data_IF_322143338071
#
_entry.id   IF_322143338071
#
_cell.length_a   1.000
_cell.length_b   1.000
_cell.length_c   1.000
_cell.angle_alpha   90.00
_cell.angle_beta   90.00
_cell.angle_gamma   90.00
#
_symmetry.space_group_name_H-M   'P 1'
#
loop_
_entity.id
_entity.type
_entity.pdbx_description
1 polymer ?
#
# COMPACT_ATOMS: atom_id res chain seq x y z
N UNK A 1 -13.16 49.44 0.34
CA UNK A 1 -12.18 49.15 -0.70
C UNK A 1 -11.30 48.16 -0.69
N UNK A 2 -11.52 46.65 -0.68
CA UNK A 2 -11.85 46.00 -2.11
C UNK A 2 -10.74 46.12 -3.12
N UNK A 3 -10.54 45.39 -3.19
CA UNK A 3 -9.97 44.32 -4.74
C UNK A 3 -8.96 43.55 -4.67
N UNK A 4 -9.10 42.49 -3.74
CA UNK A 4 -8.80 41.35 -3.92
C UNK A 4 -9.37 40.18 -3.34
N UNK A 5 -10.82 40.65 -3.16
CA UNK A 5 -11.71 39.66 -2.63
C UNK A 5 -12.77 39.05 -4.22
N UNK A 6 -12.03 38.63 -5.08
CA UNK A 6 -13.14 37.77 -6.37
C UNK A 6 -12.16 36.83 -7.03
N UNK A 7 -12.95 35.46 -7.34
CA UNK A 7 -12.46 34.57 -8.43
C UNK A 7 -11.00 34.40 -8.67
N UNK A 8 -10.55 33.28 -7.38
CA UNK A 8 -10.16 32.38 -7.82
C UNK A 8 -11.59 31.23 -7.49
N UNK A 9 -12.33 30.65 -8.46
CA UNK A 9 -12.70 29.34 -8.06
C UNK A 9 -12.07 28.34 -7.81
N UNK A 10 -11.67 27.94 -6.12
CA UNK A 10 -11.06 26.84 -5.62
C UNK A 10 -11.99 25.94 -6.28
N UNK A 11 -11.20 24.94 -7.08
CA UNK A 11 -11.73 23.88 -7.74
C UNK A 11 -11.73 23.00 -6.68
N UNK A 12 -12.83 22.60 -5.59
CA UNK A 12 -12.49 21.87 -4.30
C UNK A 12 -12.50 20.15 -5.06
N UNK A 13 -11.54 19.41 -4.25
CA UNK A 13 -11.85 17.92 -4.86
C UNK A 13 -13.40 17.82 -4.01
N UNK A 14 -13.60 16.81 -4.83
CA UNK A 14 -14.89 15.75 -4.18
C UNK A 14 -14.18 14.41 -4.26
N UNK A 15 -13.96 13.69 -3.06
CA UNK A 15 -13.78 12.66 -2.99
C UNK A 15 -14.41 11.51 -3.82
N UNK A 16 -15.59 11.54 -3.46
CA UNK A 16 -16.60 10.41 -4.29
C UNK A 16 -16.74 11.03 -5.74
N UNK A 17 -16.03 11.98 -6.47
CA UNK A 17 -15.86 12.47 -7.64
C UNK A 17 -14.53 11.80 -8.23
N UNK A 18 -13.54 11.98 -7.56
CA UNK A 18 -11.74 11.26 -7.74
C UNK A 18 -11.52 10.15 -7.62
N UNK A 19 -12.48 9.57 -6.65
CA UNK A 19 -11.39 7.90 -6.46
C UNK A 19 -10.67 7.95 -5.89
N UNK A 20 -10.32 8.95 -5.32
CA UNK A 20 -8.98 8.34 -4.41
C UNK A 20 -8.98 7.73 -3.55
N UNK A 21 -7.60 6.80 -3.34
CA UNK A 21 -7.22 5.89 -2.94
C UNK A 21 -6.41 6.08 -1.65
N UNK A 22 -6.25 5.53 -0.88
CA UNK A 22 -4.96 5.61 -0.14
C UNK A 22 -4.21 4.07 0.41
N UNK A 23 -3.42 4.06 0.50
CA UNK A 23 -1.81 2.71 0.46
C UNK A 23 -2.26 1.65 -0.52
N UNK A 24 -1.02 0.60 -0.29
CA UNK A 24 -1.18 -0.65 -0.63
C UNK A 24 -1.99 -1.68 -0.55
N UNK A 25 -2.41 -1.90 -1.85
CA UNK A 25 -3.24 -2.88 -1.83
C UNK A 25 -3.01 -4.45 -0.90
N UNK A 26 -3.64 -4.33 0.16
CA UNK A 26 -3.02 -6.05 0.83
C UNK A 26 -3.85 -7.27 0.30
N UNK A 27 -5.23 -7.15 -0.43
CA UNK A 27 -5.55 -8.31 -1.02
C UNK A 27 -6.46 -9.38 0.35
N UNK A 28 -6.37 -9.08 1.56
CA UNK A 28 -6.82 -10.12 2.21
C UNK A 28 -8.84 -9.92 2.84
N UNK A 29 -9.45 -8.66 2.20
CA UNK A 29 -10.58 -8.84 2.68
C UNK A 29 -11.03 -9.13 1.21
N UNK A 30 -11.59 -10.70 1.89
CA UNK A 30 -12.81 -11.24 0.27
C UNK A 30 -14.28 -11.46 1.02
N UNK A 31 -14.90 -10.41 0.19
CA UNK A 31 -16.39 -10.60 0.05
C UNK A 31 -16.56 -12.55 0.03
N UNK A 32 -18.31 -12.39 0.35
CA UNK A 32 -18.53 -13.95 0.24
C UNK A 32 -18.62 -14.64 -0.74
N UNK A 33 -18.83 -14.06 -2.15
CA UNK A 33 -18.71 -14.50 -3.47
C UNK A 33 -17.17 -14.77 -4.06
N UNK A 34 -16.33 -14.15 -3.21
CA UNK A 34 -15.16 -14.61 -3.85
C UNK A 34 -14.94 -15.84 -2.92
N UNK A 35 -15.16 -15.77 -1.71
CA UNK A 35 -14.93 -17.30 -1.38
C UNK A 35 -15.64 -18.62 -1.74
N UNK A 36 -16.72 -18.11 -2.02
CA UNK A 36 -17.81 -19.15 -2.93
C UNK A 36 -16.65 -19.84 -4.12
N UNK A 37 -16.44 -19.24 -4.76
CA UNK A 37 -15.30 -19.21 -5.98
C UNK A 37 -14.78 -19.80 -5.69
N UNK A 38 -13.39 -19.78 -5.23
CA UNK A 38 -12.38 -20.55 -4.19
C UNK A 38 -12.96 -21.59 -4.21
N UNK A 39 -13.50 -21.90 -3.18
CA UNK A 39 -14.27 -23.40 -2.71
C UNK A 39 -14.70 -24.21 -4.30
N UNK A 40 -15.54 -23.22 -4.66
CA UNK A 40 -15.88 -24.09 -6.12
C UNK A 40 -15.19 -24.48 -6.81
N UNK A 41 -13.92 -23.99 -7.24
CA UNK A 41 -12.51 -23.37 -8.18
C UNK A 41 -11.98 -25.17 -7.58
N UNK A 42 -11.72 -25.09 -5.92
CA UNK A 42 -11.43 -26.83 -5.34
C UNK A 42 -12.38 -27.81 -6.10
N UNK A 43 -13.28 -27.74 -5.52
CA UNK A 43 -14.64 -28.58 -6.01
C UNK A 43 -13.95 -28.96 -7.17
N UNK A 44 -14.07 -28.44 -8.19
CA UNK A 44 -14.26 -28.70 -9.60
C UNK A 44 -13.40 -29.25 -10.20
N UNK A 45 -11.93 -28.88 -9.67
CA UNK A 45 -10.43 -29.37 -10.15
C UNK A 45 -11.00 -31.01 -9.26
N UNK A 46 -11.10 -31.01 -7.82
CA UNK A 46 -11.55 -32.63 -7.75
C UNK A 46 -12.23 -33.45 -8.24
N UNK A 47 -13.17 -32.79 -8.91
CA UNK A 47 -13.85 -33.34 -10.09
C UNK A 47 -13.14 -33.49 -11.53
N UNK A 48 -11.85 -33.20 -11.64
CA UNK A 48 -11.14 -33.44 -13.05
C UNK A 48 -12.00 -32.38 -14.14
N UNK A 49 -12.65 -31.32 -13.57
CA UNK A 49 -13.28 -30.29 -14.39
C UNK A 49 -12.23 -29.06 -14.33
N UNK A 50 -11.45 -28.84 -15.24
CA UNK A 50 -9.99 -28.52 -15.22
C UNK A 50 -10.41 -27.46 -15.54
N UNK A 51 -10.98 -26.60 -16.79
CA UNK A 51 -11.34 -25.62 -17.30
C UNK A 51 -12.24 -24.79 -16.59
N UNK A 52 -13.62 -25.61 -15.62
CA UNK A 52 -14.06 -24.69 -14.88
C UNK A 52 -13.44 -24.37 -13.58
N UNK A 53 -12.65 -25.25 -13.02
CA UNK A 53 -11.73 -25.23 -12.37
C UNK A 53 -11.30 -23.47 -11.67
N UNK A 54 -10.26 -23.58 -13.50
CA UNK A 54 -9.51 -22.41 -13.38
C UNK A 54 -10.48 -20.81 -13.95
N UNK A 55 -11.44 -20.97 -14.44
CA UNK A 55 -12.83 -20.14 -14.40
C UNK A 55 -12.91 -19.18 -13.17
N UNK A 56 -13.83 -20.54 -12.28
CA UNK A 56 -13.57 -20.43 -10.98
C UNK A 56 -12.85 -19.51 -10.41
N UNK A 57 -11.80 -20.09 -10.37
CA UNK A 57 -10.38 -19.67 -9.75
C UNK A 57 -10.21 -18.07 -10.16
N UNK A 58 -10.43 -17.68 -11.46
CA UNK A 58 -10.11 -16.38 -12.05
C UNK A 58 -11.09 -15.48 -12.02
N UNK A 59 -12.31 -16.25 -10.97
CA UNK A 59 -13.91 -14.85 -11.02
C UNK A 59 -13.01 -14.78 -9.09
N UNK A 60 -12.31 -15.87 -8.77
CA UNK A 60 -12.11 -15.14 -7.13
C UNK A 60 -11.04 -14.25 -7.55
N UNK A 61 -10.42 -14.05 -8.28
CA UNK A 61 -9.31 -12.67 -8.22
C UNK A 61 -10.21 -11.55 -9.00
N UNK A 62 -11.41 -11.74 -9.33
CA UNK A 62 -12.36 -10.17 -9.64
C UNK A 62 -12.30 -9.45 -8.47
N UNK A 63 -11.95 -8.42 -8.28
CA UNK A 63 -12.51 -7.42 -7.03
C UNK A 63 -13.81 -7.25 -7.63
N UNK A 64 -14.68 -7.01 -6.20
CA UNK A 64 -16.00 -6.20 -6.63
C UNK A 64 -16.35 -4.70 -7.05
N UNK A 65 -15.03 -4.04 -7.49
CA UNK A 65 -15.49 -3.06 -8.38
C UNK A 65 -15.28 -3.58 -9.81
N UNK A 66 -14.75 -4.52 -9.79
CA UNK A 66 -14.97 -5.55 -11.39
C UNK A 66 -13.95 -4.76 -12.47
N UNK A 67 -12.81 -4.44 -11.86
CA UNK A 67 -11.87 -4.09 -12.89
C UNK A 67 -10.68 -4.37 -13.08
N UNK A 68 -10.03 -4.94 -12.30
CA UNK A 68 -8.88 -5.42 -12.30
C UNK A 68 -8.30 -6.85 -13.01
N UNK A 69 -9.85 -7.91 -13.42
CA UNK A 69 -9.19 -8.80 -14.07
C UNK A 69 -10.49 -8.75 -15.24
N UNK A 70 -10.31 -9.03 -16.65
CA UNK A 70 -10.79 -9.19 -17.71
C UNK A 70 -10.78 -10.99 -17.94
N UNK A 71 -12.37 -11.73 -18.78
CA UNK A 71 -11.86 -12.69 -18.63
C UNK A 71 -13.48 -12.84 -19.94
N UNK A 72 -13.00 -13.34 -20.94
CA UNK A 72 -13.33 -13.84 -21.98
C UNK A 72 -13.41 -15.32 -22.53
N UNK A 73 -14.56 -15.95 -22.42
CA UNK A 73 -14.70 -17.15 -23.24
C UNK A 73 -15.39 -17.66 -24.33
N UNK A 74 -14.68 -18.66 -24.93
CA UNK A 74 -15.06 -18.72 -26.54
C UNK A 74 -14.72 -20.41 -26.14
N UNK A 75 -16.50 -21.01 -25.96
CA UNK A 75 -16.58 -22.60 -26.31
C UNK A 75 -15.79 -22.72 -24.74
N UNK A 76 -14.65 -23.52 -25.19
CA UNK A 76 -13.74 -24.19 -23.89
C UNK A 76 -12.52 -23.65 -23.65
N UNK A 77 -12.45 -22.30 -24.55
CA UNK A 77 -11.25 -21.30 -24.26
C UNK A 77 -11.69 -20.24 -23.65
N UNK A 78 -10.73 -20.14 -22.60
CA UNK A 78 -10.82 -18.98 -21.88
C UNK A 78 -9.11 -17.96 -22.27
N UNK A 79 -9.60 -16.90 -22.37
CA UNK A 79 -8.83 -15.44 -22.28
C UNK A 79 -8.61 -15.12 -21.51
N UNK A 80 -8.09 -14.06 -20.26
CA UNK A 80 -7.68 -13.39 -19.29
C UNK A 80 -6.92 -12.28 -18.99
N UNK A 81 -7.23 -10.70 -18.66
CA UNK A 81 -6.18 -10.29 -18.23
C UNK A 81 -5.80 -9.87 -16.57
N UNK A 82 -4.86 -10.00 -16.22
CA UNK A 82 -5.28 -9.34 -15.43
C UNK A 82 -3.80 -8.00 -14.98
N UNK A 83 -4.63 -6.93 -14.15
CA UNK A 83 -4.02 -6.08 -13.64
C UNK A 83 -3.46 -6.43 -12.43
N UNK A 84 -1.66 -5.37 -12.51
CA UNK A 84 -0.83 -5.52 -11.80
C UNK A 84 -0.15 -4.53 -11.34
N UNK A 85 -0.11 -3.32 -10.42
CA UNK A 85 0.53 -2.35 -10.59
C UNK A 85 0.48 -1.65 -12.22
N UNK A 86 1.56 -1.36 -12.52
CA UNK A 86 2.23 -1.11 -14.05
C UNK A 86 1.84 -2.06 -15.30
N UNK A 87 1.98 -3.74 -14.62
CA UNK A 87 2.18 -4.34 -15.47
C UNK A 87 0.43 -4.73 -15.96
N UNK A 88 0.22 -5.66 -17.08
CA UNK A 88 -0.56 -6.25 -17.90
C UNK A 88 -0.44 -7.35 -18.55
N UNK A 89 -0.83 -8.56 -17.59
CA UNK A 89 -0.87 -10.34 -17.95
C UNK A 89 -1.74 -10.82 -18.18
N UNK A 90 -1.33 -10.82 -19.87
CA UNK A 90 -2.24 -11.56 -20.41
C UNK A 90 -2.08 -13.35 -20.62
N UNK A 91 -3.29 -13.85 -20.38
CA UNK A 91 -3.45 -15.26 -20.56
C UNK A 91 -4.22 -15.75 -21.27
N UNK A 92 -3.91 -17.65 -21.18
CA UNK A 92 -5.18 -18.32 -22.15
C UNK A 92 -5.20 -19.40 -21.31
N UNK A 93 -6.33 -20.26 -21.73
CA UNK A 93 -6.71 -21.62 -21.12
C UNK A 93 -7.04 -22.12 -22.95
N UNK A 94 -6.52 -23.41 -23.34
CA UNK A 94 -6.89 -23.99 -24.56
C UNK A 94 -6.31 -25.18 -24.62
N UNK A 95 -6.71 -26.02 -24.96
CA UNK A 95 -6.17 -27.46 -25.35
C UNK A 95 -5.61 -28.36 -24.30
N UNK A 96 -5.71 -27.97 -23.03
CA UNK A 96 -5.65 -28.69 -22.10
C UNK A 96 -4.38 -27.98 -21.55
N UNK A 97 -4.10 -27.09 -21.81
CA UNK A 97 -3.03 -25.88 -21.59
C UNK A 97 -3.49 -24.57 -21.02
N UNK A 98 -2.53 -23.98 -20.07
CA UNK A 98 -2.35 -22.87 -19.59
C UNK A 98 -1.43 -22.17 -19.61
N UNK A 99 -1.46 -21.04 -20.04
CA UNK A 99 -0.05 -20.13 -20.27
C UNK A 99 -0.51 -18.18 -19.74
N UNK A 100 0.25 -17.74 -19.04
CA UNK A 100 0.09 -16.41 -18.46
C UNK A 100 1.55 -15.75 -18.81
N UNK A 101 1.69 -14.58 -19.28
CA UNK A 101 2.66 -14.06 -19.87
C UNK A 101 2.15 -12.47 -19.34
N UNK A 102 3.10 -11.94 -18.95
CA UNK A 102 3.61 -9.98 -18.77
C UNK A 102 5.21 -10.18 -19.73
N UNK A 103 4.49 -8.95 -20.39
CA UNK A 103 5.63 -8.02 -21.56
C UNK A 103 6.00 -7.02 -20.55
N UNK A 104 7.43 -7.21 -19.67
CA UNK A 104 7.83 -5.85 -19.20
C UNK A 104 8.65 -4.90 -20.29
N UNK A 105 9.38 -5.48 -21.13
CA UNK A 105 10.06 -4.18 -21.68
C UNK A 105 10.66 -5.05 -22.92
N UNK A 106 10.97 -3.53 -24.01
CA UNK A 106 11.27 -3.70 -25.02
C UNK A 106 12.53 -3.17 -24.82
N UNK A 107 13.61 -4.21 -25.89
CA UNK A 107 15.38 -3.46 -26.43
C UNK A 107 15.81 -3.30 -27.58
N UNK A 108 16.93 -2.43 -28.16
CA UNK A 108 17.16 -2.36 -29.35
C UNK A 108 18.53 -3.45 -29.26
N UNK A 109 18.70 -4.19 -28.64
CA UNK A 109 20.02 -5.31 -28.46
C UNK A 109 20.27 -5.29 -26.86
N UNK A 110 20.07 -7.00 -26.97
CA UNK A 110 20.04 -7.62 -25.29
C UNK A 110 21.95 -7.49 -25.17
N UNK A 111 21.97 -6.99 -23.91
CA UNK A 111 23.07 -6.84 -22.88
C UNK A 111 23.67 -7.94 -22.55
N UNK A 112 24.88 -8.20 -22.67
CA UNK A 112 25.39 -8.99 -21.71
C UNK A 112 24.95 -9.30 -20.41
N UNK A 113 24.80 -8.23 -19.24
CA UNK A 113 25.00 -8.13 -17.95
C UNK A 113 23.77 -8.71 -17.75
N UNK A 114 22.19 -7.96 -18.57
CA UNK A 114 21.40 -8.19 -18.51
C UNK A 114 20.83 -9.67 -18.41
N UNK A 115 21.31 -10.36 -19.23
CA UNK A 115 20.78 -11.39 -19.42
C UNK A 115 21.16 -12.55 -18.50
N UNK A 116 22.63 -12.00 -17.55
CA UNK A 116 22.85 -12.95 -16.52
C UNK A 116 21.62 -12.48 -15.32
N UNK A 117 21.54 -11.42 -15.31
CA UNK A 117 20.83 -10.61 -14.26
C UNK A 117 19.00 -11.47 -14.32
N UNK A 118 18.46 -11.73 -15.58
CA UNK A 118 17.79 -12.52 -16.02
C UNK A 118 17.27 -14.15 -15.50
N UNK A 119 19.27 -14.47 -15.78
CA UNK A 119 19.15 -16.06 -15.72
C UNK A 119 19.44 -16.20 -14.09
N UNK A 120 19.96 -15.84 -13.54
CA UNK A 120 20.00 -15.31 -11.81
C UNK A 120 18.81 -15.22 -11.28
N UNK A 121 17.89 -14.61 -11.64
CA UNK A 121 16.72 -14.11 -11.24
C UNK A 121 15.47 -15.85 -11.65
N UNK A 122 16.00 -16.01 -12.78
CA UNK A 122 14.97 -17.82 -12.48
C UNK A 122 15.81 -18.72 -12.11
N UNK A 123 16.50 -18.62 -11.41
CA UNK A 123 16.98 -19.66 -9.97
C UNK A 123 15.73 -19.51 -8.91
N UNK A 124 15.82 -18.16 -9.14
CA UNK A 124 14.79 -17.90 -8.05
C UNK A 124 13.41 -18.20 -7.66
N UNK A 125 13.07 -18.55 -8.96
CA UNK A 125 11.43 -18.21 -9.53
C UNK A 125 11.13 -19.65 -9.21
N UNK A 126 9.90 -19.95 -8.69
CA UNK A 126 8.88 -21.54 -8.73
C UNK A 126 8.36 -21.65 -9.66
N UNK A 127 7.21 -20.78 -10.36
CA UNK A 127 6.35 -21.17 -11.28
C UNK A 127 6.23 -21.01 -12.60
N UNK A 128 7.49 -19.54 -12.53
CA UNK A 128 6.96 -18.46 -14.00
C UNK A 128 9.01 -18.14 -14.25
N UNK A 129 9.34 -17.70 -15.33
CA UNK A 129 10.53 -17.52 -16.05
C UNK A 129 10.43 -16.51 -16.96
N UNK A 130 11.63 -15.69 -16.81
CA UNK A 130 12.05 -14.81 -18.16
C UNK A 130 12.41 -14.90 -18.88
N UNK A 131 11.79 -15.10 -20.35
CA UNK A 131 12.25 -15.37 -21.27
C UNK A 131 12.11 -13.80 -22.46
N UNK A 132 13.05 -14.39 -23.51
CA UNK A 132 13.16 -13.06 -24.43
C UNK A 132 12.45 -13.78 -25.84
N UNK A 133 11.75 -12.76 -26.33
CA UNK A 133 11.46 -12.98 -28.01
C UNK A 133 11.26 -11.91 -28.31
N UNK A 134 11.66 -12.23 -29.79
CA UNK A 134 11.74 -11.03 -30.39
C UNK A 134 12.92 -9.72 -29.77
N UNK A 135 12.44 -8.55 -29.56
CA UNK A 135 13.08 -7.25 -28.95
C UNK A 135 12.47 -6.88 -27.77
N UNK A 136 11.71 -8.07 -26.94
CA UNK A 136 10.81 -8.18 -25.60
C UNK A 136 11.15 -8.85 -24.70
N UNK A 137 11.18 -8.59 -23.47
CA UNK A 137 11.41 -9.38 -22.36
C UNK A 137 9.84 -9.93 -21.74
N UNK A 138 9.83 -10.80 -21.25
CA UNK A 138 8.56 -11.90 -20.60
C UNK A 138 8.99 -12.36 -19.42
N UNK A 139 7.98 -12.44 -18.61
CA UNK A 139 7.83 -13.42 -17.61
C UNK A 139 6.80 -13.77 -17.49
N UNK A 140 7.16 -15.41 -17.88
CA UNK A 140 6.13 -16.22 -18.45
C UNK A 140 5.56 -17.63 -17.46
N UNK A 141 4.75 -18.15 -17.67
CA UNK A 141 4.19 -19.31 -16.63
C UNK A 141 3.45 -19.79 -18.18
N UNK A 142 4.04 -21.46 -18.22
CA UNK A 142 3.09 -22.48 -19.13
C UNK A 142 3.20 -23.79 -18.67
N UNK A 143 1.81 -24.40 -18.77
CA UNK A 143 1.40 -25.79 -18.42
C UNK A 143 0.34 -26.47 -18.21
N UNK A 144 0.19 -28.17 -18.16
CA UNK A 144 -0.78 -28.59 -18.45
C UNK A 144 -1.88 -28.40 -17.24
N UNK A 145 -3.30 -27.64 -17.64
CA UNK A 145 -3.89 -27.45 -16.82
C UNK A 145 -4.44 -28.38 -15.74
N UNK A 146 -4.10 -30.02 -16.14
CA UNK A 146 -4.52 -31.09 -14.85
C UNK A 146 -3.44 -30.86 -14.03
N UNK A 147 -2.43 -30.47 -13.89
CA UNK A 147 -0.98 -30.31 -13.04
C UNK A 147 -1.08 -28.60 -12.44
N UNK A 148 -2.30 -27.99 -12.58
CA UNK A 148 -3.05 -26.80 -12.49
C UNK A 148 -3.75 -26.12 -11.21
N UNK A 149 -3.13 -27.17 -10.12
CA UNK A 149 -4.70 -26.91 -8.87
C UNK A 149 -4.68 -25.28 -8.77
N UNK A 150 -6.18 -25.00 -7.90
CA UNK A 150 -6.51 -23.92 -7.63
C UNK A 150 -5.37 -22.89 -6.96
N UNK A 151 -4.69 -23.82 -5.79
CA UNK A 151 -3.67 -22.95 -4.82
C UNK A 151 -2.25 -23.30 -5.80
N UNK A 152 -1.61 -23.46 -6.59
CA UNK A 152 -0.36 -23.35 -7.40
C UNK A 152 -0.50 -22.45 -8.72
N UNK A 153 -1.87 -22.60 -9.38
CA UNK A 153 -2.16 -21.67 -10.02
C UNK A 153 -2.46 -20.01 -9.14
N UNK A 154 -2.69 -19.83 -8.06
CA UNK A 154 -2.84 -18.59 -7.61
C UNK A 154 -1.30 -18.19 -7.60
N UNK A 155 -0.67 -19.03 -6.88
CA UNK A 155 0.60 -18.34 -6.41
C UNK A 155 0.91 -18.49 -8.04
N UNK A 156 1.24 -19.11 -8.49
CA UNK A 156 1.77 -18.86 -10.06
C UNK A 156 1.85 -17.21 -10.86
N UNK A 157 0.12 -16.99 -10.90
CA UNK A 157 -0.59 -16.20 -11.48
C UNK A 157 0.28 -15.02 -10.40
N UNK A 158 0.46 -15.18 -8.98
CA UNK A 158 0.74 -13.99 -7.73
C UNK A 158 2.30 -14.11 -8.54
N UNK A 159 3.21 -15.00 -8.26
CA UNK A 159 4.41 -14.82 -8.59
C UNK A 159 4.85 -13.79 -10.24
N UNK A 160 3.60 -14.38 -10.88
CA UNK A 160 4.43 -13.48 -12.61
C UNK A 160 4.11 -11.89 -11.86
N UNK A 161 2.90 -11.63 -11.65
CA UNK A 161 2.00 -10.40 -11.40
C UNK A 161 2.94 -9.81 -10.48
N UNK A 162 3.50 -10.20 -9.16
CA UNK A 162 4.38 -9.37 -8.46
C UNK A 162 5.53 -9.25 -8.52
N UNK A 163 6.47 -10.13 -9.60
CA UNK A 163 8.03 -9.99 -9.88
C UNK A 163 7.63 -9.28 -11.11
N UNK A 164 6.65 -9.32 -12.00
CA UNK A 164 6.87 -8.30 -13.37
C UNK A 164 6.86 -6.59 -13.06
N UNK A 165 5.86 -6.69 -12.14
CA UNK A 165 5.41 -5.12 -11.16
C UNK A 165 6.63 -5.04 -10.27
N UNK A 166 7.78 -5.32 -9.75
CA UNK A 166 8.62 -4.87 -8.57
C UNK A 166 10.09 -4.89 -10.55
N UNK A 167 10.13 -5.77 -11.02
CA UNK A 167 11.02 -6.45 -11.75
C UNK A 167 11.18 -4.59 -12.77
N UNK A 168 10.12 -5.05 -13.54
CA UNK A 168 9.86 -3.02 -14.68
C UNK A 168 10.35 -1.75 -13.96
N UNK A 169 10.20 -1.63 -13.06
CA UNK A 169 11.16 -0.41 -12.00
C UNK A 169 12.62 -0.76 -11.93
N UNK A 170 12.68 -1.75 -11.22
CA UNK A 170 14.24 -2.08 -10.87
C UNK A 170 15.25 -2.13 -12.00
N UNK A 171 14.71 -3.15 -13.18
CA UNK A 171 15.51 -2.93 -13.97
C UNK A 171 15.62 -1.56 -14.91
N UNK A 172 14.54 -0.83 -15.44
CA UNK A 172 14.52 0.21 -15.72
C UNK A 172 15.65 1.20 -15.23
N UNK A 173 15.40 1.66 -13.69
CA UNK A 173 16.36 2.29 -12.77
C UNK A 173 18.27 2.08 -14.00
N UNK A 174 18.51 0.43 -13.59
CA UNK A 174 19.68 0.00 -13.57
C UNK A 174 20.22 0.66 -15.27
N UNK A 175 18.84 -0.37 -16.52
CA UNK A 175 19.21 -0.64 -17.57
C UNK A 175 18.34 0.96 -18.46
N UNK A 176 19.12 1.75 -18.81
CA UNK A 176 18.34 2.80 -19.44
C UNK A 176 17.95 2.53 -20.79
N UNK A 177 18.52 1.54 -21.16
CA UNK A 177 18.30 1.05 -22.93
C UNK A 177 16.95 0.27 -22.61
N UNK A 178 16.55 -0.26 -21.46
CA UNK A 178 14.96 -0.68 -21.56
C UNK A 178 13.88 0.72 -21.91
N UNK A 179 12.93 0.52 -22.46
CA UNK A 179 11.24 0.86 -22.73
C UNK A 179 10.86 0.17 -22.06
N UNK A 180 9.84 0.46 -20.81
CA UNK A 180 8.64 0.47 -20.37
C UNK A 180 7.34 0.30 -21.48
N UNK A 181 6.68 -1.16 -21.56
CA UNK A 181 5.50 -1.37 -22.13
C UNK A 181 4.37 -1.06 -21.60
N UNK A 182 2.97 -1.05 -22.37
CA UNK A 182 1.96 -1.59 -21.79
C UNK A 182 1.40 -0.67 -20.44
N UNK A 183 1.60 0.37 -20.27
CA UNK A 183 1.22 1.14 -19.41
C UNK A 183 -0.01 1.90 -19.29
N UNK A 184 -0.91 1.47 -20.42
CA UNK A 184 -2.21 2.14 -20.76
C UNK A 184 -2.89 1.60 -19.70
N UNK A 185 -3.26 1.02 -19.19
CA UNK A 185 -4.05 0.87 -18.09
C UNK A 185 -3.91 1.76 -16.62
N UNK A 186 -3.14 2.10 -16.37
CA UNK A 186 -2.77 3.11 -15.94
C UNK A 186 -3.65 4.10 -15.72
N UNK A 187 -4.29 4.38 -14.51
CA UNK A 187 -5.25 5.41 -14.20
C UNK A 187 -4.86 7.02 -13.72
N UNK A 188 -5.04 7.58 -14.57
CA UNK A 188 -4.46 8.95 -14.48
C UNK A 188 -5.36 9.69 -13.35
N UNK A 189 -4.51 10.31 -12.26
CA UNK A 189 -5.45 11.34 -11.25
C UNK A 189 -5.76 13.06 -11.57
N UNK A 190 -6.16 13.78 -11.45
CA UNK A 190 -6.51 15.13 -11.79
C UNK A 190 -5.04 15.68 -11.17
N UNK A 191 -4.91 17.03 -12.28
CA UNK A 191 -3.62 17.69 -12.19
C UNK A 191 -3.53 18.41 -10.87
N UNK A 192 -4.80 18.75 -9.89
CA UNK A 192 -5.28 19.35 -9.11
C UNK A 192 -4.43 18.38 -7.61
N UNK A 193 -5.20 17.02 -7.96
CA UNK A 193 -4.51 16.13 -7.03
C UNK A 193 -3.34 15.65 -6.71
N UNK A 194 -2.28 16.23 -8.09
CA UNK A 194 -1.04 16.03 -8.31
C UNK A 194 -0.38 17.17 -7.46
N UNK A 195 -0.90 18.29 -7.84
CA UNK A 195 -0.26 19.71 -7.07
C UNK A 195 -0.24 19.36 -5.63
N UNK A 196 -1.74 19.09 -4.55
CA UNK A 196 -1.95 19.10 -3.61
C UNK A 196 -0.84 18.09 -3.17
N UNK A 197 -0.93 16.72 -3.28
CA UNK A 197 0.18 15.63 -3.01
C UNK A 197 1.73 16.36 -3.45
N UNK A 198 1.84 16.64 -4.43
CA UNK A 198 3.38 17.40 -4.37
C UNK A 198 3.35 18.27 -3.40
N UNK A 199 3.13 19.30 -2.98
CA UNK A 199 3.23 20.61 -2.05
C UNK A 199 3.47 19.72 -0.64
N UNK A 200 2.34 18.79 -0.07
CA UNK A 200 2.55 17.90 0.88
C UNK A 200 3.74 17.38 0.75
N UNK A 201 4.29 16.86 -0.06
CA UNK A 201 5.58 15.77 -0.14
C UNK A 201 6.69 16.69 0.64
N UNK A 202 6.83 18.12 -0.20
CA UNK A 202 7.69 18.54 0.09
C UNK A 202 7.77 19.55 1.45
N UNK A 203 6.22 19.93 1.91
CA UNK A 203 6.32 20.35 2.94
C UNK A 203 6.57 19.11 4.17
N UNK A 204 6.22 18.24 3.97
CA UNK A 204 6.09 16.77 5.12
C UNK A 204 7.47 16.72 5.07
N UNK A 205 8.58 16.59 4.25
CA UNK A 205 9.68 16.23 4.19
C UNK A 205 10.61 17.99 4.86
N UNK A 206 10.33 18.94 4.63
CA UNK A 206 11.18 19.69 5.01
C UNK A 206 10.72 20.03 6.49
N UNK A 207 9.67 19.77 6.85
CA UNK A 207 9.04 20.10 8.65
C UNK A 207 9.53 19.12 9.33
N UNK A 208 10.04 17.41 8.63
CA UNK A 208 10.40 16.94 9.61
C UNK A 208 12.08 17.17 9.86
N UNK A 209 12.98 17.79 8.43
CA UNK A 209 14.19 17.85 8.90
C UNK A 209 14.18 18.82 9.51
N UNK A 210 13.56 19.72 10.10
CA UNK A 210 13.47 21.16 10.49
C UNK A 210 13.35 20.37 12.11
N UNK A 211 12.50 19.17 12.11
CA UNK A 211 12.41 18.72 13.84
C UNK A 211 13.72 17.97 14.08
N UNK A 212 14.09 17.64 13.31
CA UNK A 212 15.19 16.24 13.20
C UNK A 212 16.04 17.40 13.95
N UNK A 213 16.41 18.70 13.31
CA UNK A 213 17.66 19.38 13.93
C UNK A 213 17.53 19.88 15.03
N UNK A 214 16.20 20.73 15.20
CA UNK A 214 16.13 20.77 16.82
C UNK A 214 16.00 20.23 17.88
N UNK A 215 15.91 18.80 18.01
CA UNK A 215 15.53 17.67 18.85
C UNK A 215 17.21 17.77 19.51
N UNK A 216 18.42 18.28 19.34
CA UNK A 216 19.57 18.19 19.92
C UNK A 216 20.16 16.75 19.89
N UNK A 217 21.66 16.72 20.12
CA UNK A 217 22.31 15.11 19.54
C UNK A 217 22.51 14.56 21.14
N UNK A 218 21.69 14.78 21.96
CA UNK A 218 21.76 13.84 23.47
C UNK A 218 20.34 13.54 23.59
N UNK A 219 19.65 14.14 22.94
CA UNK A 219 18.03 13.11 23.23
C UNK A 219 17.67 12.14 21.79
N UNK A 220 18.47 12.60 20.79
CA UNK A 220 17.86 12.77 19.46
C UNK A 220 17.77 11.48 18.76
N UNK A 221 18.68 10.57 18.85
CA UNK A 221 19.57 9.66 17.97
C UNK A 221 18.01 8.42 17.77
N UNK A 222 17.80 7.74 18.73
CA UNK A 222 16.39 7.01 18.87
C UNK A 222 15.00 7.73 18.53
N UNK A 223 14.82 8.83 19.12
CA UNK A 223 13.86 9.96 18.47
C UNK A 223 13.61 10.35 16.87
N UNK A 224 14.98 10.43 16.92
CA UNK A 224 14.77 10.56 15.05
C UNK A 224 14.47 9.64 14.46
N UNK A 225 14.65 8.73 15.06
CA UNK A 225 13.57 7.56 13.80
C UNK A 225 12.33 7.65 13.48
N UNK A 226 11.31 7.78 15.38
CA UNK A 226 10.20 7.81 14.68
C UNK A 226 9.75 9.16 13.82
N UNK A 227 10.21 9.79 13.97
CA UNK A 227 10.12 10.91 12.96
C UNK A 227 10.86 10.49 11.54
N UNK A 228 11.58 9.79 10.88
CA UNK A 228 12.22 9.52 10.07
C UNK A 228 10.83 8.57 9.30
N UNK A 229 10.63 7.26 10.16
CA UNK A 229 9.85 6.52 9.54
C UNK A 229 8.55 6.85 9.43
N UNK A 230 7.99 7.87 10.15
CA UNK A 230 6.72 7.90 10.24
C UNK A 230 6.55 8.86 8.83
N UNK A 231 7.52 9.78 8.69
CA UNK A 231 7.13 10.51 7.26
C UNK A 231 7.67 9.30 6.32
N UNK A 232 8.29 8.35 6.12
CA UNK A 232 8.38 7.59 5.18
C UNK A 232 6.63 6.88 5.08
N UNK A 233 6.32 5.93 6.49
CA UNK A 233 4.83 6.10 5.91
C UNK A 233 3.82 6.57 5.80
N UNK A 234 3.37 7.83 6.06
CA UNK A 234 2.65 9.14 5.82
C UNK A 234 2.88 9.70 4.46
N UNK A 235 4.17 9.44 3.56
CA UNK A 235 4.36 9.81 2.09
C UNK A 235 3.59 8.16 1.50
N UNK A 236 3.85 7.15 2.03
CA UNK A 236 3.57 5.88 1.36
C UNK A 236 2.32 5.47 1.17
N UNK A 237 1.56 6.05 2.41
CA UNK A 237 0.27 5.51 2.11
C UNK A 237 -0.35 7.09 2.00
N UNK A 238 -0.44 8.13 2.03
CA UNK A 238 -1.57 9.35 1.72
C UNK A 238 -1.27 10.08 0.38
N UNK A 239 0.18 9.66 0.14
CA UNK A 239 0.51 10.22 -1.14
C UNK A 239 0.75 9.14 -2.52
N UNK A 240 0.44 7.82 -1.71
CA UNK A 240 1.03 6.22 -2.56
C UNK A 240 1.30 6.91 -4.11
N UNK A 241 2.74 7.00 -3.91
CA UNK A 241 3.55 7.50 -5.06
C UNK A 241 3.34 6.05 -5.74
N UNK A 242 4.16 5.82 -6.93
CA UNK A 242 4.14 4.22 -7.41
C UNK A 242 5.46 5.21 -8.58
N UNK A 243 6.29 4.19 -9.15
CA UNK A 243 7.24 4.20 -9.97
C UNK A 243 7.95 4.60 -9.26
N UNK A 244 9.34 5.41 -9.87
CA UNK A 244 10.35 5.87 -9.25
C UNK A 244 10.72 6.46 -7.61
N UNK A 245 9.26 7.18 -7.24
CA UNK A 245 9.78 7.82 -5.98
C UNK A 245 9.18 6.56 -5.12
N UNK A 246 8.47 5.78 -5.36
CA UNK A 246 8.42 4.90 -4.73
C UNK A 246 9.07 3.99 -4.09
N UNK A 247 9.92 3.48 -5.11
CA UNK A 247 11.10 3.14 -5.15
C UNK A 247 12.23 3.66 -4.27
N UNK A 248 12.43 4.80 -4.21
CA UNK A 248 13.36 5.72 -3.67
C UNK A 248 12.87 5.67 -2.19
N UNK A 249 11.57 6.03 -1.72
CA UNK A 249 10.93 5.98 -0.50
C UNK A 249 11.31 4.04 -0.04
N UNK A 250 11.06 3.14 -0.70
CA UNK A 250 11.51 1.62 -0.21
C UNK A 250 12.75 1.29 -0.30
N UNK A 251 13.39 2.25 -1.21
CA UNK A 251 15.49 2.08 -0.54
C UNK A 251 15.47 2.59 1.13
N UNK A 252 15.08 4.03 0.89
CA UNK A 252 15.19 5.02 2.42
C UNK A 252 14.93 3.94 4.00
N UNK A 253 13.92 3.35 3.57
CA UNK A 253 13.26 2.53 4.51
C UNK A 253 14.40 1.23 4.75
N UNK A 254 14.33 0.77 3.68
CA UNK A 254 15.08 -0.98 3.69
C UNK A 254 16.76 -0.37 4.18
N UNK A 255 17.34 0.78 4.05
CA UNK A 255 19.23 1.02 4.15
C UNK A 255 18.39 1.28 5.38
N UNK A 256 17.93 2.23 6.23
CA UNK A 256 17.85 2.51 7.16
C UNK A 256 17.91 1.11 8.51
N UNK A 257 16.77 -0.13 7.93
CA UNK A 257 16.81 -1.16 8.31
C UNK A 257 17.86 -1.76 8.43
N UNK A 258 18.89 -1.93 7.23
CA UNK A 258 20.34 -2.79 6.89
C UNK A 258 21.16 -2.86 8.38
N UNK A 259 21.62 -3.88 8.55
CA UNK A 259 22.89 -4.08 9.51
C UNK A 259 22.98 -3.17 10.35
N UNK A 260 23.01 -3.79 11.48
CA UNK A 260 23.43 -3.41 13.14
C UNK A 260 25.47 -2.92 13.12
N UNK A 261 25.60 -3.47 12.15
CA UNK A 261 26.88 -2.59 12.06
C UNK A 261 27.35 -1.38 11.86
N UNK A 262 26.11 -1.06 11.33
CA UNK A 262 26.22 0.70 11.52
C UNK A 262 25.38 1.58 11.84
N UNK A 263 26.38 2.46 13.13
CA UNK A 263 25.56 3.35 13.85
C UNK A 263 24.16 4.10 13.73
N UNK A 264 23.21 4.59 14.60
CA UNK A 264 22.22 4.92 14.71
C UNK A 264 22.20 6.76 13.91
N UNK A 265 23.88 7.47 14.38
CA UNK A 265 24.01 8.42 13.61
C UNK A 265 24.30 8.40 12.17
N UNK A 266 24.72 7.76 11.87
CA UNK A 266 25.42 7.52 10.29
C UNK A 266 24.04 6.96 9.34
N UNK A 267 22.86 6.32 10.06
CA UNK A 267 22.02 6.23 9.71
C UNK A 267 20.70 6.96 9.40
N UNK A 268 20.91 7.58 10.49
CA UNK A 268 20.10 9.17 10.58
C UNK A 268 20.59 10.18 9.64
N UNK A 269 21.69 9.89 9.64
CA UNK A 269 22.45 11.25 8.44
C UNK A 269 22.04 10.57 7.07
N UNK A 270 22.41 9.23 6.71
CA UNK A 270 22.26 8.77 5.40
C UNK A 270 20.72 9.15 4.89
N UNK A 271 19.45 8.71 5.59
CA UNK A 271 18.33 9.02 5.59
C UNK A 271 18.24 10.44 5.41
N UNK A 272 18.73 11.53 6.29
CA UNK A 272 18.74 12.90 5.79
C UNK A 272 18.86 13.27 4.14
N UNK A 273 20.21 12.88 4.28
CA UNK A 273 20.79 13.15 2.64
C UNK A 273 19.90 12.61 1.61
N UNK A 274 19.64 11.17 2.06
CA UNK A 274 18.04 10.78 0.57
C UNK A 274 17.07 11.36 0.76
N UNK A 275 16.13 12.18 1.99
CA UNK A 275 15.13 13.30 1.77
C UNK A 275 15.55 14.59 1.08
N UNK A 276 17.16 14.77 1.48
CA UNK A 276 17.37 16.22 1.07
C UNK A 276 17.50 16.11 -0.71
N UNK A 277 18.23 14.43 -1.49
CA UNK A 277 18.38 14.14 -3.24
C UNK A 277 16.81 14.30 -3.43
N UNK A 278 15.44 13.64 -2.69
CA UNK A 278 13.83 13.70 -2.96
C UNK A 278 13.92 14.94 -3.40
N UNK A 279 14.03 16.14 -2.42
CA UNK A 279 13.76 17.16 -2.56
C UNK A 279 14.39 18.11 -3.92
N UNK A 280 15.17 17.15 -4.04
CA UNK A 280 15.87 17.83 -5.37
C UNK A 280 15.36 17.54 -6.65
N UNK A 281 14.40 16.42 -6.51
CA UNK A 281 14.00 15.83 -7.66
C UNK A 281 13.33 17.05 -8.51
N UNK A 282 13.08 17.15 -9.56
CA UNK A 282 12.23 17.81 -10.40
C UNK A 282 10.73 18.10 -9.91
N UNK A 283 10.16 18.73 -9.77
CA UNK A 283 8.56 18.81 -9.83
C UNK A 283 7.90 17.96 -11.23
N UNK A 284 8.06 18.34 -12.23
CA UNK A 284 7.87 17.46 -13.15
C UNK A 284 7.57 15.76 -12.82
N UNK A 285 8.97 15.35 -12.35
CA UNK A 285 9.25 13.79 -12.31
C UNK A 285 8.41 13.41 -11.17
N UNK A 286 8.47 14.50 -10.22
CA UNK A 286 8.12 13.70 -8.86
C UNK A 286 6.11 13.48 -9.31
N UNK A 287 5.68 14.65 -10.13
CA UNK A 287 4.13 14.69 -10.35
C UNK A 287 4.09 13.22 -11.41
N UNK A 288 4.92 12.79 -12.38
CA UNK A 288 4.47 11.57 -13.36
C UNK A 288 4.44 10.48 -12.23
N UNK A 289 5.21 10.28 -10.92
CA UNK A 289 4.79 9.27 -10.01
C UNK A 289 3.56 9.22 -9.25
N UNK A 290 2.68 10.14 -9.77
CA UNK A 290 1.32 10.09 -8.79
C UNK A 290 0.46 9.71 -10.14
N UNK A 291 0.23 8.55 -9.59
CA UNK A 291 -1.10 7.99 -10.53
C UNK A 291 -2.02 6.67 -9.20
N UNK A 292 -2.80 6.62 -10.25
CA UNK A 292 -3.85 5.19 -9.74
C UNK A 292 -3.50 3.92 -10.50
N UNK A 293 -3.44 2.88 -9.46
CA UNK A 293 -3.03 1.91 -10.29
C UNK A 293 -4.21 0.29 -9.99
N UNK A 294 -4.62 -0.21 -10.64
CA UNK A 294 -4.99 -1.69 -10.68
C UNK A 294 -4.36 -2.75 -10.35
N UNK A 295 -4.97 -3.30 -8.99
CA UNK A 295 -3.64 -4.49 -8.58
C UNK A 295 -4.44 -5.60 -8.08
N UNK A 296 -3.84 -6.65 -8.10
CA UNK A 296 -4.80 -7.92 -7.86
C UNK A 296 -4.32 -8.94 -6.97
N UNK A 297 -2.95 -8.61 -6.80
CA UNK A 297 -2.48 -9.36 -5.74
C UNK A 297 -1.82 -8.38 -4.82
N UNK A 298 -2.15 -8.35 -3.12
CA UNK A 298 -1.27 -7.93 -2.38
C UNK A 298 -0.01 -8.10 -2.01
N UNK A 299 1.21 -7.35 -1.87
CA UNK A 299 2.34 -7.60 -1.29
C UNK A 299 3.09 -7.24 0.07
N UNK A 300 1.92 -7.01 0.63
CA UNK A 300 2.12 -7.36 2.13
C UNK A 300 1.95 -8.26 2.30
N UNK A 301 2.57 -9.35 3.76
CA UNK A 301 2.17 -10.17 4.05
C UNK A 301 0.88 -10.32 5.29
N UNK A 302 0.15 -11.42 4.86
CA UNK A 302 -0.90 -11.34 5.70
C UNK A 302 -0.30 -11.79 7.40
N UNK A 303 -1.05 -11.15 7.99
CA UNK A 303 -0.95 -10.86 9.73
C UNK A 303 -2.00 -11.51 9.88
N UNK A 304 -1.90 -11.69 11.27
CA UNK A 304 -2.97 -12.19 12.41
C UNK A 304 -3.57 -11.12 13.13
N UNK A 305 -4.50 -11.01 13.38
CA UNK A 305 -4.48 -9.63 14.55
C UNK A 305 -3.89 -9.54 15.87
N UNK A 306 -3.15 -10.54 16.17
CA UNK A 306 -2.55 -10.76 17.23
C UNK A 306 -0.68 -10.63 17.25
N UNK A 307 -0.66 -10.75 16.06
CA UNK A 307 0.53 -10.16 15.81
C UNK A 307 0.76 -8.36 15.49
N UNK A 308 -0.41 -7.86 15.26
CA UNK A 308 -0.77 -6.76 14.63
C UNK A 308 -0.66 -5.94 16.51
N UNK A 309 -1.38 -6.84 17.16
CA UNK A 309 -1.53 -6.55 18.81
C UNK A 309 -0.41 -6.32 19.59
N UNK A 310 0.31 -7.61 19.12
CA UNK A 310 1.86 -7.41 20.13
C UNK A 310 3.00 -6.29 19.37
N UNK A 311 2.95 -6.11 18.64
CA UNK A 311 3.63 -4.95 17.82
C UNK A 311 3.31 -3.86 18.28
N UNK A 312 2.10 -2.94 18.42
CA UNK A 312 1.06 -2.13 18.74
C UNK A 312 1.52 -2.27 20.53
N UNK A 313 1.57 -3.05 20.78
CA UNK A 313 1.64 -3.11 22.64
C UNK A 313 3.18 -3.09 22.96
N UNK A 314 4.22 -3.36 22.06
CA UNK A 314 5.55 -3.43 22.06
C UNK A 314 5.78 -2.08 21.76
N UNK A 315 5.29 -1.36 20.92
CA UNK A 315 5.36 0.27 20.36
C UNK A 315 5.14 1.22 21.59
N UNK A 316 4.04 1.40 21.79
CA UNK A 316 3.37 1.72 22.65
C UNK A 316 4.00 1.77 24.11
N UNK A 317 4.45 0.68 24.23
CA UNK A 317 5.25 0.59 25.88
C UNK A 317 6.72 1.36 25.86
N UNK A 318 7.09 1.78 24.49
CA UNK A 318 8.46 2.49 24.17
C UNK A 318 7.82 4.37 25.05
N UNK A 319 6.62 4.42 24.11
CA UNK A 319 6.28 6.10 24.03
C UNK A 319 6.49 6.37 25.59
N UNK A 320 5.67 5.74 26.61
CA UNK A 320 5.75 6.14 27.42
C UNK A 320 6.90 7.12 27.99
N UNK A 321 8.57 6.63 27.50
CA UNK A 321 9.60 6.98 27.96
C UNK A 321 9.74 8.72 27.06
N UNK A 322 8.92 9.23 26.12
CA UNK A 322 8.57 10.17 25.35
C UNK A 322 8.04 11.03 26.06
N UNK A 323 6.87 10.23 26.60
CA UNK A 323 5.96 11.47 27.31
C UNK A 323 6.14 11.73 28.55
N UNK A 324 6.79 11.09 29.74
CA UNK A 324 7.28 11.09 30.87
C UNK A 324 8.21 12.13 30.70
N UNK A 325 9.15 12.44 29.37
CA UNK A 325 10.01 13.47 29.14
C UNK A 325 9.80 14.92 28.40
N UNK A 326 8.30 15.02 28.55
CA UNK A 326 8.11 16.21 27.93
C UNK A 326 8.35 16.20 26.20
N UNK A 327 8.37 15.09 25.58
CA UNK A 327 9.24 15.24 23.79
C UNK A 327 7.64 15.01 22.96
N UNK A 328 6.34 15.75 23.15
CA UNK A 328 5.30 15.82 22.76
C UNK A 328 4.96 15.33 21.56
N UNK A 329 6.13 16.05 20.67
CA UNK A 329 6.55 15.74 19.44
C UNK A 329 6.88 14.54 18.62
N UNK A 330 7.61 13.79 19.84
CA UNK A 330 7.93 12.22 19.07
C UNK A 330 7.18 11.42 19.67
N UNK A 331 6.55 12.06 20.48
CA UNK A 331 5.30 10.38 21.36
C UNK A 331 4.13 11.09 19.75
N UNK A 332 3.60 12.21 18.85
CA UNK A 332 2.97 11.80 18.28
C UNK A 332 3.20 11.28 16.69
N UNK A 333 4.47 11.58 16.97
CA UNK A 333 5.32 10.50 15.65
C UNK A 333 5.44 9.70 15.86
N UNK A 334 5.70 8.51 17.10
CA UNK A 334 5.74 6.96 17.30
C UNK A 334 4.54 6.89 17.17
N UNK A 335 3.52 7.44 17.25
CA UNK A 335 1.95 7.29 16.73
C UNK A 335 1.84 6.70 15.65
N UNK A 336 2.34 7.74 15.28
CA UNK A 336 2.11 7.98 13.24
C UNK A 336 2.85 7.06 12.99
N UNK A 337 3.76 6.36 12.95
CA UNK A 337 4.90 4.76 13.10
C UNK A 337 4.19 4.26 13.26
N UNK A 338 3.42 3.97 14.25
CA UNK A 338 2.22 2.82 14.69
C UNK A 338 1.88 2.45 13.26
N UNK A 339 0.86 3.54 12.85
CA UNK A 339 -0.57 3.77 12.07
C UNK A 339 0.51 2.77 10.73
N UNK A 340 1.33 3.95 10.47
CA UNK A 340 1.99 4.11 8.92
C UNK A 340 2.90 2.38 8.95
N UNK A 341 3.30 2.00 9.91
CA UNK A 341 4.22 0.48 9.68
C UNK A 341 2.87 -0.21 9.62
N UNK A 342 2.21 -0.61 10.00
CA UNK A 342 0.99 -1.10 9.93
C UNK A 342 0.30 -1.42 8.68
N UNK A 343 0.36 -0.59 8.15
CA UNK A 343 -0.12 -0.09 6.43
C UNK A 343 0.68 -0.54 5.63
N UNK A 344 2.39 -0.61 5.78
CA UNK A 344 3.57 -1.19 5.00
C UNK A 344 3.21 -2.60 5.07
N UNK A 345 3.61 -2.97 6.42
CA UNK A 345 3.89 -4.25 6.56
C UNK A 345 3.19 -5.62 6.70
N UNK A 346 1.78 -5.14 6.87
CA UNK A 346 0.81 -5.50 7.64
C UNK A 346 -0.45 -5.89 6.38
N UNK A 347 -1.13 -7.29 5.77
CA UNK A 347 -2.06 -7.46 5.71
C UNK A 347 -3.55 -7.22 7.24
N UNK A 348 -4.50 -6.32 7.03
CA UNK A 348 -5.19 -6.48 8.15
C UNK A 348 -6.96 -6.45 7.49
N UNK A 349 -7.49 -7.07 8.89
CA UNK A 349 -8.82 -6.69 8.25
C UNK A 349 -9.05 -5.42 8.14
N UNK A 350 -10.39 -5.19 7.25
CA UNK A 350 -10.91 -3.95 7.07
C UNK A 350 -11.33 -3.05 8.53
N UNK A 351 -11.88 -3.81 9.18
CA UNK A 351 -12.19 -2.52 10.78
C UNK A 351 -10.66 -2.09 11.19
N UNK A 352 -9.75 -2.85 11.08
CA UNK A 352 -8.15 -2.50 11.71
C UNK A 352 -8.10 -1.23 10.49
N UNK A 353 -8.48 -1.67 9.13
CA UNK A 353 -7.91 -0.61 8.38
C UNK A 353 -8.49 0.58 8.20
N UNK A 354 -9.95 0.54 8.91
CA UNK A 354 -10.40 2.06 8.78
C UNK A 354 -9.71 3.04 10.28
N UNK A 355 -9.79 2.11 11.32
CA UNK A 355 -9.65 2.65 12.76
C UNK A 355 -8.51 3.26 12.43
N UNK A 356 -7.43 2.82 12.09
CA UNK A 356 -5.79 3.69 11.65
C UNK A 356 -6.09 4.46 10.50
N UNK A 357 -7.12 4.26 9.99
CA UNK A 357 -6.87 5.28 8.47
C UNK A 357 -8.30 6.72 9.65
N UNK A 358 -8.68 6.61 10.47
CA UNK A 358 -9.20 7.44 11.33
C UNK A 358 -8.27 8.39 11.88
N UNK A 359 -7.41 7.55 12.30
CA UNK A 359 -5.78 7.74 13.35
C UNK A 359 -4.94 9.10 12.10
N UNK A 360 -5.04 8.62 10.86
CA UNK A 360 -4.06 9.30 9.86
C UNK A 360 -5.04 10.55 9.35
N UNK A 361 -6.10 10.77 9.80
CA UNK A 361 -7.32 11.78 9.48
C UNK A 361 -6.93 12.89 10.59
N UNK A 362 -7.07 12.42 11.83
CA UNK A 362 -6.51 13.22 13.31
C UNK A 362 -5.31 13.85 12.98
N UNK A 363 -4.57 13.15 12.70
CA UNK A 363 -2.88 13.04 12.17
C UNK A 363 -2.37 14.20 11.23
N UNK A 364 -3.10 14.26 10.02
CA UNK A 364 -2.99 15.41 8.64
C UNK A 364 -4.17 15.93 8.25
N UNK A 365 -5.36 16.63 9.24
CA UNK A 365 -6.86 17.11 8.79
C UNK A 365 -6.48 18.03 7.80
N UNK A 366 -5.29 18.57 7.16
CA UNK A 366 -5.47 19.54 6.39
C UNK A 366 -5.04 19.45 5.47
N UNK A 367 -4.43 18.15 5.00
CA UNK A 367 -4.09 17.27 4.02
C UNK A 367 -5.88 16.37 3.36
N UNK A 368 -6.29 15.70 4.36
CA UNK A 368 -7.84 15.61 4.23
C UNK A 368 -8.98 16.27 3.21
N UNK A 369 -8.62 17.84 4.09
CA UNK A 369 -9.93 19.13 4.28
C UNK A 369 -9.11 19.48 2.46
N UNK A 370 -7.93 19.53 2.27
CA UNK A 370 -8.13 20.01 0.68
C UNK A 370 -8.02 19.05 -0.06
N UNK A 371 -7.90 17.54 0.04
CA UNK A 371 -8.03 16.75 -1.36
C UNK A 371 -9.74 16.47 -0.76
N UNK A 372 -10.73 17.26 -0.14
CA UNK A 372 -12.06 17.67 -0.59
C UNK A 372 -12.86 16.59 0.68
N UNK A 373 -11.83 16.22 1.78
CA UNK A 373 -13.21 15.45 2.96
C UNK A 373 -13.54 16.13 3.81
N UNK A 374 -14.83 16.17 4.04
CA UNK A 374 -15.60 17.35 4.89
C UNK A 374 -15.87 17.03 6.40
N UNK A 375 -15.26 16.03 6.69
CA UNK A 375 -15.23 15.46 8.01
C UNK A 375 -14.12 16.19 8.82
N UNK A 376 -14.99 17.08 9.95
CA UNK A 376 -13.57 17.59 10.86
C UNK A 376 -13.12 16.78 12.00
N UNK A 377 -12.50 15.76 11.94
CA UNK A 377 -11.98 14.88 13.15
C UNK A 377 -11.01 15.71 14.21
N UNK A 378 -9.96 16.57 13.83
CA UNK A 378 -9.22 17.18 14.59
C UNK A 378 -9.16 18.39 13.91
N UNK A 379 -9.01 19.76 14.49
CA UNK A 379 -8.89 21.13 14.03
C UNK A 379 -6.98 21.94 14.72
N UNK A 380 -6.41 21.75 13.82
CA UNK A 380 -4.97 22.36 14.37
C UNK A 380 -5.13 23.37 14.65
N UNK A 381 -6.16 24.30 14.61
CA UNK A 381 -5.83 25.97 15.37
C UNK A 381 -6.22 25.85 16.60
N UNK A 382 -7.19 25.02 17.05
CA UNK A 382 -7.85 25.05 18.52
C UNK A 382 -7.49 24.38 18.84
N UNK A 383 -6.60 23.05 18.51
CA UNK A 383 -6.44 21.61 19.05
C UNK A 383 -7.72 20.99 19.81
N UNK A 384 -8.82 21.11 18.93
CA UNK A 384 -9.94 20.39 19.57
C UNK A 384 -10.28 18.93 18.57
N UNK A 385 -10.44 18.42 19.28
CA UNK A 385 -11.43 17.09 18.92
C UNK A 385 -13.21 17.29 18.33
N UNK A 386 -13.25 16.75 16.89
CA UNK A 386 -14.39 16.44 16.97
C UNK A 386 -15.13 14.63 17.33
N UNK A 387 -15.12 15.19 18.65
CA UNK A 387 -15.44 13.97 19.34
C UNK A 387 -16.71 12.81 18.96
N UNK A 388 -17.91 13.57 18.51
CA UNK A 388 -19.12 13.25 18.18
C UNK A 388 -19.18 12.50 16.50
N UNK A 389 -18.33 13.38 15.29
CA UNK A 389 -17.67 12.62 14.39
C UNK A 389 -16.85 11.19 14.58
N UNK A 390 -16.23 11.61 15.51
CA UNK A 390 -14.87 10.56 15.65
C UNK A 390 -15.87 8.89 16.74
N UNK A 391 -16.41 9.37 17.06
CA UNK A 391 -17.68 7.88 17.86
C UNK A 391 -18.41 7.41 16.88
N UNK A 392 -19.09 8.87 16.35
CA UNK A 392 -19.74 7.80 14.52
C UNK A 392 -19.22 7.17 13.96
N UNK A 393 -18.07 7.50 13.56
CA UNK A 393 -17.18 6.76 12.55
C UNK A 393 -16.41 5.82 13.14
N UNK A 394 -16.34 5.81 14.82
CA UNK A 394 -15.92 4.15 14.88
C UNK A 394 -17.12 3.09 15.25
N UNK A 395 -18.37 3.46 15.70
CA UNK A 395 -19.93 3.32 15.90
C UNK A 395 -19.94 2.70 14.37
N UNK A 396 -19.77 3.14 13.43
CA UNK A 396 -19.81 2.87 12.09
C UNK A 396 -18.89 1.18 11.40
N UNK A 397 -17.73 1.63 11.54
CA UNK A 397 -16.62 0.85 11.61
C UNK A 397 -16.95 -0.90 12.29
N UNK A 398 -17.21 -0.73 13.45
CA UNK A 398 -17.47 -1.87 14.50
C UNK A 398 -19.05 -2.33 13.97
N UNK A 399 -19.78 -1.52 13.63
CA UNK A 399 -21.25 -2.13 12.93
C UNK A 399 -21.22 -2.52 11.67
N UNK A 400 -20.18 -2.34 10.80
CA UNK A 400 -19.81 -3.20 9.38
C UNK A 400 -19.19 -4.60 9.88
N UNK A 401 -17.98 -4.11 10.85
CA UNK A 401 -17.24 -5.35 10.65
C UNK A 401 -17.90 -6.57 11.98
N UNK A 402 -18.53 -5.97 12.47
CA UNK A 402 -19.61 -6.89 13.44
C UNK A 402 -20.68 -8.23 12.21
N UNK A 403 -20.92 -7.49 11.07
CA UNK A 403 -21.51 -8.70 10.31
C UNK A 403 -20.36 -10.12 9.83
N UNK A 404 -19.51 -9.49 10.24
CA UNK A 404 -18.06 -11.00 9.76
C UNK A 404 -18.20 -11.18 11.22
N UNK A 405 -17.63 -10.38 12.28
CA UNK A 405 -17.14 -10.54 13.69
C UNK A 405 -17.72 -10.62 14.62
N UNK A 406 -18.53 -11.55 15.35
CA UNK A 406 -20.00 -11.09 15.78
C UNK A 406 -19.91 -10.13 17.25
N UNK A 407 -17.91 -10.86 18.55
CA UNK A 407 -17.69 -10.31 18.75
C UNK A 407 -16.22 -9.11 18.76
N UNK A 408 -17.02 -8.53 17.39
CA UNK A 408 -16.11 -6.92 17.30
C UNK A 408 -16.30 -5.60 18.19
N UNK A 409 -15.66 -5.18 19.06
CA UNK A 409 -16.06 -4.02 20.02
C UNK A 409 -14.72 -3.28 20.07
N UNK A 410 -15.11 -2.23 20.45
CA UNK A 410 -14.20 -0.57 20.61
C UNK A 410 -15.51 0.34 21.57
N UNK A 411 -14.80 0.37 22.78
CA UNK A 411 -15.47 1.06 23.83
C UNK A 411 -14.99 3.05 23.59
N UNK A 412 -15.79 3.24 22.82
CA UNK A 412 -15.80 4.54 22.60
C UNK A 412 -15.82 5.57 23.56
N UNK A 413 -16.55 5.46 24.73
CA UNK A 413 -16.77 5.81 26.27
C UNK A 413 -15.45 6.08 26.81
N UNK A 414 -14.52 5.07 26.50
CA UNK A 414 -13.04 5.00 27.14
C UNK A 414 -12.22 6.23 26.28
N UNK A 415 -12.59 6.53 25.55
CA UNK A 415 -11.88 7.83 24.12
C UNK A 415 -11.54 8.74 25.44
N UNK A 416 -10.32 9.49 25.39
CA UNK A 416 -9.86 11.00 25.92
C UNK A 416 -9.24 11.35 25.09
N UNK A 417 -10.07 12.73 25.34
CA UNK A 417 -10.29 13.93 24.18
C UNK A 417 -8.90 14.74 24.69
N UNK A 418 -8.58 14.44 25.63
CA UNK A 418 -7.58 16.34 26.66
C UNK A 418 -6.13 16.43 25.80
N UNK A 419 -6.01 15.65 24.76
CA UNK A 419 -4.43 15.99 23.87
C UNK A 419 -4.48 14.79 22.99
N UNK A 420 -3.74 15.07 22.05
CA UNK A 420 -3.60 13.99 21.04
C UNK A 420 -2.80 12.78 21.60
N UNK A 421 -1.64 13.06 22.65
CA UNK A 421 -1.24 11.84 23.39
C UNK A 421 -2.46 11.11 24.08
N UNK A 422 -3.09 11.58 24.95
CA UNK A 422 -4.05 10.79 25.64
C UNK A 422 -5.09 10.22 24.59
N UNK A 423 -5.37 11.17 23.33
CA UNK A 423 -6.17 10.29 22.54
C UNK A 423 -5.65 9.09 22.00
N UNK A 424 -4.59 9.16 21.53
CA UNK A 424 -3.52 7.58 20.95
C UNK A 424 -3.73 6.50 21.98
N UNK A 425 -3.49 6.99 23.11
CA UNK A 425 -2.80 6.33 24.23
C UNK A 425 -4.59 4.97 24.87
N UNK A 426 -5.69 6.40 24.65
CA UNK A 426 -6.77 5.30 25.08
C UNK A 426 -7.63 4.88 23.68
N UNK A 427 -7.18 4.99 22.18
CA UNK A 427 -7.30 4.70 21.10
C UNK A 427 -6.91 3.08 21.17
N UNK A 428 -5.39 3.45 21.11
CA UNK A 428 -4.36 1.68 20.99
C UNK A 428 -4.99 0.89 21.87
N UNK A 429 -4.81 1.00 23.45
CA UNK A 429 -5.57 0.46 24.16
C UNK A 429 -7.25 -0.49 24.28
N UNK A 430 -7.73 0.40 23.35
CA UNK A 430 -9.09 -0.10 23.15
C UNK A 430 -9.02 -0.94 21.89
N UNK A 431 -7.89 -0.52 20.74
CA UNK A 431 -7.43 -1.22 19.69
C UNK A 431 -7.40 -2.51 19.62
N UNK A 432 -6.05 -2.71 21.18
CA UNK A 432 -5.63 -3.96 21.42
C UNK A 432 -6.75 -5.13 21.32
N UNK A 433 -8.12 -4.81 22.30
CA UNK A 433 -8.80 -5.38 22.85
C UNK A 433 -9.87 -5.98 21.37
N UNK A 434 -9.52 -5.57 20.46
CA UNK A 434 -10.41 -5.89 18.90
C UNK A 434 -10.59 -7.85 19.28
N UNK A 435 -11.70 -8.22 18.79
CA UNK A 435 -11.91 -9.33 18.54
C UNK A 435 -12.41 -10.12 17.09
N UNK A 436 -11.50 -10.80 16.62
CA UNK A 436 -11.74 -11.24 15.58
C UNK A 436 -12.16 -12.93 14.88
N UNK A 437 -13.00 -12.81 15.86
CA UNK A 437 -13.49 -13.89 15.84
C UNK A 437 -14.61 -14.34 15.17
N UNK A 438 -14.55 -15.13 14.08
CA UNK A 438 -15.33 -15.51 12.77
C UNK A 438 -16.66 -15.94 13.68
N UNK A 439 -17.92 -15.36 12.55
CA UNK A 439 -18.95 -16.56 13.11
C UNK A 439 -19.26 -18.13 12.94
N UNK A 440 -18.20 -18.30 11.70
CA UNK A 440 -18.19 -19.47 11.10
C UNK A 440 -17.34 -20.72 11.94
N UNK A 441 -16.63 -20.31 12.74
CA UNK A 441 -16.13 -21.37 13.71
C UNK A 441 -16.33 -21.14 15.21
#
# INVERSE_FOLDING_TARGET
MSIFSKIFDKKELNPADTGITFGRFTGLSKNEEQVEQWEKAISLYRKKDYTASIDALLNYLVRPQGNNVSITKTGKEIQFEINQGSILIEGSVNGGKIKAEAKIFEFEKPKNPLMRKLLEMNLALQYSFFSMKDQAIYLKLDGEISDASPDKLYYALKEIATTSDKQDDLLSAEFQSLRLIGTSHILPISGLEKEIKYRFFKEWIQNTQKEVSEIGEQQGQAATLYLYFSLIYKIDYLLKPEGNLRNELEKINDNYLESDDITVDLKNQATKESFDRLLGIPKEEVIKDFYNIKTTFGIANPATFQMIADFVYAETEKIKWFRDNSLPKIEIAAYQYISGYCFYNFGMYEPCVKLLHLLMQIFNPDFFEEMGFKEEYYNLKTGAFGQEAIEEEIIQIMKEGRKRFPHLMFLVANLRYDSQGDFCDSFFKEFDFLNFTDALY
#
